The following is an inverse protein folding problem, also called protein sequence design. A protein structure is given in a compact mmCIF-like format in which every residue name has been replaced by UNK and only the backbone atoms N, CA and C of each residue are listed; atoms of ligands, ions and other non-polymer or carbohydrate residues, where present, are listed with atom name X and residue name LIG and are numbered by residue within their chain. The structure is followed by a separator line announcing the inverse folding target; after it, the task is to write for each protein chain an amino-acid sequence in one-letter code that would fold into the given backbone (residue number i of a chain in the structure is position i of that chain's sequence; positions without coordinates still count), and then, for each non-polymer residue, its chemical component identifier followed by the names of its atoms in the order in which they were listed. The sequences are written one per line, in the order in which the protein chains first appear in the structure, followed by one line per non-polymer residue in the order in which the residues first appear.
data_IF_870872342465
#
_entry.id   IF_870872342465
#
_cell.length_a   1.000
_cell.length_b   1.000
_cell.length_c   1.000
_cell.angle_alpha   90.00
_cell.angle_beta   90.00
_cell.angle_gamma   90.00
#
_symmetry.space_group_name_H-M   'P 1'
#
loop_
_entity.id
_entity.type
_entity.pdbx_description
1 polymer ?
#
# COMPACT_ATOMS: atom_id res chain seq x y z
N UNK A 1 -10.11 -24.23 17.57
CA UNK A 1 -11.02 -23.38 17.09
C UNK A 1 -10.81 -22.19 15.97
N UNK A 2 -10.11 -20.93 16.55
CA UNK A 2 -10.18 -19.86 16.06
C UNK A 2 -8.93 -19.87 15.02
N UNK A 3 -8.48 -20.93 14.34
CA UNK A 3 -7.61 -20.84 13.09
C UNK A 3 -8.07 -21.83 11.93
N UNK A 4 -8.66 -22.65 12.32
CA UNK A 4 -9.88 -22.77 11.52
C UNK A 4 -10.93 -22.40 11.00
N UNK A 5 -10.75 -21.48 11.77
CA UNK A 5 -12.85 -20.57 11.38
C UNK A 5 -11.87 -19.82 10.11
N UNK A 6 -10.88 -18.97 10.73
CA UNK A 6 -10.28 -18.12 10.06
C UNK A 6 -9.58 -18.37 8.29
N UNK A 7 -9.35 -19.75 8.20
CA UNK A 7 -8.76 -20.53 7.16
C UNK A 7 -10.25 -20.91 6.09
N UNK A 8 -11.21 -21.33 6.48
CA UNK A 8 -12.30 -21.45 5.90
C UNK A 8 -12.97 -20.26 5.66
N UNK A 9 -13.03 -19.09 6.14
CA UNK A 9 -12.90 -17.86 5.47
C UNK A 9 -12.31 -17.17 4.25
N UNK A 10 -10.63 -17.69 4.37
CA UNK A 10 -9.93 -16.77 3.96
C UNK A 10 -10.68 -17.62 1.94
N UNK A 11 -10.40 -19.35 2.30
CA UNK A 11 -10.77 -20.21 1.25
C UNK A 11 -12.25 -19.56 0.45
N UNK A 12 -13.20 -19.90 1.07
CA UNK A 12 -14.68 -19.11 0.44
C UNK A 12 -14.02 -17.78 -0.39
N UNK A 13 -13.58 -16.55 0.18
CA UNK A 13 -13.18 -15.48 -0.26
C UNK A 13 -12.40 -15.70 -1.54
N UNK A 14 -11.50 -16.75 -1.31
CA UNK A 14 -10.53 -16.87 -2.67
C UNK A 14 -11.42 -17.66 -3.62
N UNK A 15 -11.93 -18.54 -3.70
CA UNK A 15 -13.10 -19.37 -4.35
C UNK A 15 -13.80 -18.21 -4.68
N UNK A 16 -14.64 -17.21 -4.07
CA UNK A 16 -15.57 -16.26 -4.85
C UNK A 16 -14.83 -15.45 -6.07
N UNK A 17 -14.05 -14.92 -5.38
CA UNK A 17 -12.81 -14.14 -6.21
C UNK A 17 -12.47 -14.11 -7.44
N UNK A 18 -12.29 -15.57 -7.89
CA UNK A 18 -11.83 -16.55 -8.56
C UNK A 18 -13.04 -16.74 -9.87
N UNK A 19 -14.24 -16.72 -9.61
CA UNK A 19 -15.16 -16.87 -10.80
C UNK A 19 -15.89 -15.44 -10.85
N UNK A 20 -15.52 -14.40 -10.43
CA UNK A 20 -16.14 -13.15 -10.44
C UNK A 20 -17.52 -12.60 -10.62
N UNK A 21 -18.55 -13.44 -9.04
CA UNK A 21 -19.93 -13.34 -9.64
C UNK A 21 -20.35 -12.39 -8.30
N UNK A 22 -20.79 -11.66 -9.01
CA UNK A 22 -21.64 -10.28 -8.66
C UNK A 22 -23.06 -10.81 -8.26
N UNK A 23 -24.12 -11.50 -7.40
CA UNK A 23 -25.09 -11.37 -7.22
C UNK A 23 -25.68 -12.76 -7.78
N UNK A 24 -24.66 -13.86 -7.87
CA UNK A 24 -25.86 -15.13 -8.20
C UNK A 24 -25.38 -16.41 -6.75
N UNK A 25 -27.08 -17.44 -7.12
CA UNK A 25 -27.03 -18.13 -6.08
C UNK A 25 -26.00 -19.40 -6.40
N UNK A 26 -25.11 -19.87 -4.98
CA UNK A 26 -24.10 -21.18 -5.34
C UNK A 26 -24.36 -21.89 -4.57
N UNK A 27 -23.97 -23.23 -4.87
CA UNK A 27 -24.08 -24.31 -4.04
C UNK A 27 -22.51 -24.59 -4.00
N UNK A 28 -21.90 -24.73 -2.60
CA UNK A 28 -20.54 -25.11 -1.79
C UNK A 28 -20.62 -27.06 -1.53
N UNK A 29 -19.65 -27.71 -2.68
CA UNK A 29 -19.67 -28.74 -2.93
C UNK A 29 -18.86 -29.48 -1.10
N UNK A 30 -19.56 -30.64 -1.15
CA UNK A 30 -18.60 -31.44 0.05
C UNK A 30 -17.53 -31.56 0.13
N UNK A 31 -16.88 -31.95 -1.00
CA UNK A 31 -15.16 -32.10 -1.53
C UNK A 31 -14.39 -30.82 -1.29
N UNK A 32 -14.45 -29.82 -1.50
CA UNK A 32 -13.98 -28.56 -1.62
C UNK A 32 -13.94 -28.03 0.19
N UNK A 33 -15.31 -28.23 1.22
CA UNK A 33 -15.50 -28.36 2.09
C UNK A 33 -15.14 -29.25 3.23
N UNK A 34 -14.49 -30.13 2.58
CA UNK A 34 -13.91 -31.42 3.81
C UNK A 34 -12.44 -31.43 3.36
N UNK A 35 -12.00 -30.80 2.59
CA UNK A 35 -10.68 -30.34 2.54
C UNK A 35 -9.90 -29.32 3.41
N UNK A 36 -10.97 -28.40 3.94
CA UNK A 36 -10.65 -27.66 4.87
C UNK A 36 -10.89 -28.23 6.47
N UNK A 37 -11.87 -29.04 6.07
CA UNK A 37 -12.66 -29.65 8.03
C UNK A 37 -13.75 -28.84 8.03
N UNK A 38 -14.56 -28.04 7.35
CA UNK A 38 -15.73 -27.68 7.14
C UNK A 38 -17.01 -28.99 6.71
N UNK A 39 -16.60 -30.06 6.88
CA UNK A 39 -17.62 -30.83 6.43
C UNK A 39 -19.16 -30.99 6.94
N UNK A 40 -19.98 -31.00 6.72
CA UNK A 40 -21.72 -30.76 7.18
C UNK A 40 -22.16 -29.18 6.57
N UNK A 41 -21.76 -28.34 6.00
CA UNK A 41 -22.07 -27.16 5.19
C UNK A 41 -22.78 -27.52 3.48
N UNK A 42 -22.46 -28.45 3.20
CA UNK A 42 -22.47 -28.49 1.68
C UNK A 42 -24.19 -28.68 1.24
N UNK A 43 -24.55 -28.17 -0.03
CA UNK A 43 -26.00 -28.06 0.11
C UNK A 43 -27.09 -26.99 0.40
N UNK A 44 -26.30 -26.01 1.44
CA UNK A 44 -27.61 -24.81 1.48
C UNK A 44 -26.73 -23.83 0.58
N UNK A 45 -28.14 -23.32 0.32
CA UNK A 45 -28.05 -22.44 -0.70
C UNK A 45 -27.74 -21.13 -0.06
N UNK A 46 -26.79 -20.15 -0.46
CA UNK A 46 -26.40 -18.97 -0.19
C UNK A 46 -26.72 -17.65 -0.93
N UNK A 47 -27.67 -16.61 -0.65
CA UNK A 47 -28.30 -15.79 -1.53
C UNK A 47 -27.69 -14.25 -0.52
N UNK A 48 -27.58 -13.84 -1.95
CA UNK A 48 -27.06 -11.96 -1.86
C UNK A 48 -25.81 -11.97 -2.10
N UNK A 49 -25.21 -10.85 -1.43
CA UNK A 49 -24.12 -9.90 -2.08
C UNK A 49 -22.79 -10.83 -1.38
N UNK A 50 -21.35 -10.67 -1.64
CA UNK A 50 -20.60 -11.66 -0.92
C UNK A 50 -20.70 -11.30 0.16
N UNK A 51 -20.51 -10.30 0.44
CA UNK A 51 -20.31 -10.16 2.18
C UNK A 51 -21.65 -10.40 3.03
N UNK A 52 -23.01 -10.81 2.65
CA UNK A 52 -24.03 -11.24 2.83
C UNK A 52 -23.23 -13.07 2.84
N UNK A 53 -22.97 -13.46 2.04
CA UNK A 53 -22.57 -14.77 1.78
C UNK A 53 -21.82 -15.26 2.86
N UNK A 54 -20.74 -14.53 3.46
CA UNK A 54 -19.37 -14.53 4.95
C UNK A 54 -20.11 -14.47 5.63
N UNK A 55 -21.37 -13.38 5.75
CA UNK A 55 -21.64 -13.45 6.98
C UNK A 55 -22.98 -14.51 7.21
N UNK A 56 -23.42 -15.35 6.49
CA UNK A 56 -24.12 -16.22 6.48
C UNK A 56 -23.54 -17.62 6.86
N UNK A 57 -22.11 -17.68 6.66
CA UNK A 57 -21.30 -18.91 6.38
C UNK A 57 -20.56 -18.92 8.20
N UNK A 58 -20.14 -17.72 8.40
CA UNK A 58 -19.66 -17.46 9.40
C UNK A 58 -20.73 -18.05 10.85
N UNK A 59 -22.09 -17.46 10.34
CA UNK A 59 -22.73 -17.95 11.74
C UNK A 59 -23.37 -19.44 11.82
N UNK A 60 -23.14 -20.32 10.71
CA UNK A 60 -23.10 -21.54 10.21
C UNK A 60 -22.03 -22.20 11.03
N UNK A 61 -20.93 -21.60 10.52
CA UNK A 61 -19.49 -21.96 11.82
C UNK A 61 -19.89 -21.92 12.72
N UNK A 62 -20.05 -20.63 13.61
CA UNK A 62 -20.31 -20.78 15.02
C UNK A 62 -21.30 -21.57 15.54
N UNK A 63 -22.45 -21.97 15.42
CA UNK A 63 -23.86 -21.97 15.56
C UNK A 63 -24.00 -23.81 15.95
N UNK A 64 -23.03 -24.49 14.82
CA UNK A 64 -22.70 -26.12 15.38
C UNK A 64 -24.56 -26.57 14.85
N UNK A 65 -24.93 -25.35 14.11
CA UNK A 65 -26.41 -26.09 13.89
C UNK A 65 -26.55 -26.84 12.82
N UNK A 66 -27.22 -28.35 12.70
CA UNK A 66 -27.72 -29.22 11.75
C UNK A 66 -28.63 -28.85 11.17
N UNK A 67 -28.88 -29.40 9.66
CA UNK A 67 -29.39 -28.49 8.92
C UNK A 67 -31.25 -28.77 8.75
N UNK A 68 -31.67 -28.90 9.91
CA UNK A 68 -33.34 -29.20 10.49
C UNK A 68 -33.93 -27.64 10.54
N UNK A 69 -33.06 -26.91 10.41
CA UNK A 69 -33.88 -25.52 11.75
C UNK A 69 -33.83 -24.18 11.02
N UNK A 70 -33.95 -24.28 9.15
CA UNK A 70 -34.32 -23.65 8.90
C UNK A 70 -36.20 -23.86 8.27
N UNK A 71 -36.50 -23.97 8.34
CA UNK A 71 -38.29 -24.01 8.26
C UNK A 71 -39.38 -22.57 8.28
N UNK A 72 -39.45 -22.34 7.64
CA UNK A 72 -40.24 -20.92 7.49
C UNK A 72 -41.29 -20.35 8.53
N UNK A 73 -41.42 -19.06 9.01
CA UNK A 73 -42.27 -18.48 9.48
C UNK A 73 -42.45 -17.55 8.87
N UNK A 74 -43.98 -17.49 8.44
CA UNK A 74 -44.76 -16.21 8.08
C UNK A 74 -44.99 -15.35 9.18
N UNK A 75 -45.15 -14.06 8.25
CA UNK A 75 -45.38 -12.81 8.67
C UNK A 75 -46.84 -12.94 9.64
N UNK A 76 -47.06 -12.08 11.14
CA UNK A 76 -48.02 -11.72 11.63
C UNK A 76 -47.52 -11.08 12.39
N UNK A 77 -48.22 -9.44 12.50
CA UNK A 77 -48.33 -8.29 12.61
C UNK A 77 -48.78 -8.54 14.29
N UNK A 78 -47.54 -8.04 15.72
CA UNK A 78 -48.19 -7.17 16.43
C UNK A 78 -47.21 -6.05 16.74
N UNK A 79 -48.19 -4.89 17.31
CA UNK A 79 -47.75 -3.37 17.85
C UNK A 79 -47.35 -4.01 19.43
N UNK A 80 -46.52 -3.52 19.98
CA UNK A 80 -46.23 -2.47 20.92
C UNK A 80 -44.84 -2.42 21.98
N UNK A 81 -44.83 -1.15 22.22
CA UNK A 81 -44.44 -0.50 23.06
C UNK A 81 -42.32 -0.04 23.13
N UNK A 82 -41.94 0.84 22.92
CA UNK A 82 -40.61 1.15 23.21
C UNK A 82 -40.42 1.37 24.24
N UNK A 83 -38.98 0.93 24.31
CA UNK A 83 -38.03 0.68 25.81
C UNK A 83 -36.77 1.10 24.66
N UNK A 84 -36.36 2.19 24.77
CA UNK A 84 -34.76 2.70 24.52
C UNK A 84 -33.72 1.90 24.96
N UNK A 85 -33.21 0.80 24.42
CA UNK A 85 -32.01 0.44 25.04
C UNK A 85 -31.13 0.74 24.29
N UNK A 86 -30.58 2.55 24.41
CA UNK A 86 -29.59 3.16 24.29
C UNK A 86 -28.43 2.11 25.09
N UNK A 87 -27.63 1.25 24.39
CA UNK A 87 -26.83 0.56 24.61
C UNK A 87 -25.48 1.27 24.24
N UNK A 88 -24.53 2.27 24.40
CA UNK A 88 -23.86 3.14 23.59
C UNK A 88 -23.06 1.93 22.96
N UNK A 89 -22.85 2.35 21.87
CA UNK A 89 -21.96 1.87 20.44
C UNK A 89 -20.80 2.62 21.28
N UNK A 90 -19.58 2.29 21.83
CA UNK A 90 -18.78 2.94 21.93
C UNK A 90 -18.08 3.07 20.50
N UNK A 91 -18.10 4.24 19.68
CA UNK A 91 -17.46 4.32 18.80
C UNK A 91 -15.91 4.45 18.94
N UNK A 92 -15.22 3.44 18.62
CA UNK A 92 -13.97 2.75 18.80
C UNK A 92 -13.49 4.02 17.62
N UNK A 93 -12.85 4.83 18.18
CA UNK A 93 -12.03 6.03 17.50
C UNK A 93 -11.38 5.31 16.55
N UNK A 94 -11.11 4.79 15.40
CA UNK A 94 -10.41 4.48 14.54
C UNK A 94 -9.26 4.97 14.47
N UNK A 95 -8.28 3.97 15.14
CA UNK A 95 -6.79 4.83 15.06
C UNK A 95 -6.33 5.55 14.01
N UNK A 96 -5.80 6.69 13.85
CA UNK A 96 -5.29 7.08 12.29
C UNK A 96 -4.44 6.58 12.11
N UNK A 97 -4.72 7.04 10.98
CA UNK A 97 -3.58 5.86 10.05
C UNK A 97 -1.66 6.41 10.39
N UNK A 98 -1.43 5.40 10.35
CA UNK A 98 0.25 5.60 10.45
C UNK A 98 0.66 5.42 8.99
N UNK A 99 1.93 6.43 8.75
CA UNK A 99 2.17 6.31 7.36
C UNK A 99 4.01 5.75 7.65
N UNK A 100 4.59 5.08 6.81
CA UNK A 100 5.33 4.37 6.55
C UNK A 100 6.46 5.08 5.38
N UNK A 101 6.79 6.07 5.21
CA UNK A 101 7.24 6.92 4.10
C UNK A 101 8.64 6.10 3.89
N UNK A 102 8.63 6.02 2.80
CA UNK A 102 9.67 4.62 2.04
C UNK A 102 10.11 5.64 0.82
N UNK A 103 11.80 6.23 0.84
CA UNK A 103 12.17 6.76 -0.14
C UNK A 103 13.12 5.99 -0.78
N UNK A 104 13.59 5.83 -1.86
CA UNK A 104 14.77 5.58 -2.79
C UNK A 104 15.16 6.60 -3.55
N UNK A 105 16.25 7.29 -3.25
CA UNK A 105 16.51 8.56 -4.22
C UNK A 105 17.88 8.63 -5.11
N UNK A 106 18.02 8.40 -6.24
CA UNK A 106 19.16 8.33 -6.75
C UNK A 106 20.55 9.28 -6.59
N UNK A 107 21.37 8.90 -6.35
CA UNK A 107 22.59 9.48 -6.30
C UNK A 107 23.41 9.45 -7.57
N UNK A 108 23.31 8.57 -8.41
CA UNK A 108 24.03 8.47 -9.64
C UNK A 108 25.01 9.82 -9.98
N UNK A 109 25.76 9.42 -11.04
CA UNK A 109 26.77 10.85 -11.85
C UNK A 109 25.82 11.77 -12.13
N UNK A 110 24.52 11.39 -12.42
CA UNK A 110 23.98 12.07 -13.31
C UNK A 110 22.97 13.22 -12.65
N UNK A 111 23.08 12.56 -11.15
CA UNK A 111 22.37 13.80 -10.18
C UNK A 111 23.13 15.01 -9.95
N UNK A 112 24.58 15.52 -10.08
CA UNK A 112 25.56 15.76 -9.92
C UNK A 112 25.08 17.42 -10.38
N UNK A 113 25.20 18.55 -9.21
CA UNK A 113 24.85 19.56 -9.30
C UNK A 113 23.10 19.81 -8.81
N UNK A 114 22.70 18.68 -8.58
CA UNK A 114 21.57 18.85 -7.76
C UNK A 114 21.41 18.47 -6.23
N UNK A 115 22.57 18.63 -5.81
CA UNK A 115 23.20 18.29 -4.25
C UNK A 115 22.19 19.01 -3.75
N UNK A 116 22.40 20.16 -3.82
CA UNK A 116 21.60 21.38 -2.98
C UNK A 116 20.16 21.26 -2.46
N UNK A 117 19.74 20.93 -3.71
CA UNK A 117 18.26 21.08 -4.09
C UNK A 117 17.84 19.47 -3.71
N UNK A 118 18.37 18.55 -3.78
CA UNK A 118 18.27 17.36 -3.11
C UNK A 118 17.76 17.26 -1.56
N UNK A 119 19.29 17.97 -1.24
CA UNK A 119 19.19 17.95 0.38
C UNK A 119 18.34 19.38 1.19
N UNK A 120 17.99 20.22 0.09
CA UNK A 120 17.24 21.31 0.56
C UNK A 120 15.43 20.92 0.55
N UNK A 121 15.24 20.52 -0.90
CA UNK A 121 14.05 19.55 -1.01
C UNK A 121 13.58 18.67 -0.28
N UNK A 122 14.30 17.58 0.33
CA UNK A 122 14.23 16.38 1.27
C UNK A 122 13.59 16.85 2.51
N UNK A 123 15.08 18.06 3.12
CA UNK A 123 14.90 18.51 4.59
C UNK A 123 13.74 19.59 4.84
N UNK A 124 13.03 20.25 3.35
CA UNK A 124 12.11 21.19 3.16
C UNK A 124 10.53 20.30 3.50
N UNK A 125 10.45 18.95 2.68
CA UNK A 125 9.48 17.84 2.76
C UNK A 125 9.55 17.61 4.19
N UNK A 126 10.11 16.79 5.23
CA UNK A 126 10.57 16.42 6.50
C UNK A 126 9.95 17.35 7.51
N UNK A 127 10.64 18.87 7.34
CA UNK A 127 10.04 19.74 7.61
C UNK A 127 8.48 20.28 7.66
N UNK A 128 8.15 20.36 6.67
CA UNK A 128 6.89 20.49 6.54
C UNK A 128 6.05 19.23 7.15
N UNK A 129 6.43 17.80 6.98
CA UNK A 129 5.27 17.39 8.01
C UNK A 129 5.23 16.87 9.19
N UNK A 130 6.46 17.13 9.68
CA UNK A 130 6.90 17.85 11.32
C UNK A 130 5.72 19.17 11.83
N UNK A 131 5.70 19.82 11.08
CA UNK A 131 4.75 21.23 11.27
C UNK A 131 3.45 20.29 11.15
N UNK A 132 3.30 19.93 10.10
CA UNK A 132 1.73 19.27 10.25
C UNK A 132 1.16 17.77 11.17
N UNK A 133 2.16 17.86 11.63
CA UNK A 133 1.98 16.54 12.99
C UNK A 133 1.67 15.53 12.76
N UNK A 134 2.31 15.01 11.27
CA UNK A 134 1.83 13.90 10.38
C UNK A 134 2.30 12.64 11.62
N UNK A 135 1.62 11.83 11.33
CA UNK A 135 2.59 10.42 12.35
C UNK A 135 2.83 9.27 11.07
N UNK A 136 4.21 9.87 11.36
CA UNK A 136 4.89 8.51 10.26
C UNK A 136 6.20 8.16 10.88
N UNK A 137 7.35 7.22 10.06
CA UNK A 137 8.05 6.67 10.10
C UNK A 137 8.84 6.87 9.15
N UNK A 138 10.57 7.27 8.53
CA UNK A 138 11.01 7.88 7.80
C UNK A 138 12.00 6.27 7.16
N UNK A 139 11.85 5.49 5.57
CA UNK A 139 13.05 4.95 5.39
C UNK A 139 13.84 5.57 4.30
N UNK A 140 14.83 5.97 4.02
CA UNK A 140 15.11 6.96 3.26
C UNK A 140 16.92 5.78 2.80
N UNK A 141 16.79 5.48 1.44
CA UNK A 141 18.08 4.69 0.74
C UNK A 141 18.39 5.86 -0.27
N UNK A 142 19.37 5.94 -0.41
CA UNK A 142 20.22 6.88 -1.52
C UNK A 142 20.79 5.43 -2.35
N UNK A 143 21.00 5.85 -3.33
CA UNK A 143 21.76 4.59 -4.35
C UNK A 143 22.48 5.29 -5.39
N UNK A 144 23.56 4.62 -5.60
CA UNK A 144 24.56 4.63 -7.06
C UNK A 144 24.38 3.61 -7.80
N UNK A 145 26.10 2.95 -7.67
CA UNK A 145 26.55 1.40 -7.54
C UNK A 145 25.53 1.02 -6.89
N UNK A 146 25.53 1.11 -5.64
CA UNK A 146 24.89 0.31 -4.27
C UNK A 146 24.23 1.41 -3.78
N UNK A 147 23.37 0.53 -2.85
CA UNK A 147 22.03 0.92 -2.15
C UNK A 147 22.57 0.94 -0.54
N UNK A 148 22.46 2.36 0.01
CA UNK A 148 22.15 2.80 1.98
C UNK A 148 21.53 3.36 1.92
N UNK A 149 20.97 2.82 3.18
CA UNK A 149 20.33 3.34 4.31
C UNK A 149 20.75 4.41 4.84
N UNK A 150 20.10 5.78 4.79
CA UNK A 150 20.41 6.54 5.57
C UNK A 150 19.38 6.94 6.82
N UNK A 151 18.67 6.92 6.56
CA UNK A 151 17.07 6.43 7.77
C UNK A 151 16.54 5.18 7.41
N UNK A 152 16.48 4.44 8.88
CA UNK A 152 16.32 3.05 9.13
C UNK A 152 14.48 3.36 9.68
N UNK A 153 13.73 3.15 9.13
CA UNK A 153 12.10 3.50 9.88
C UNK A 153 12.33 4.34 11.37
N UNK A 154 12.78 5.62 10.87
CA UNK A 154 13.53 6.48 11.93
C UNK A 154 11.61 7.06 12.06
N UNK A 155 11.54 7.93 13.48
CA UNK A 155 10.11 8.63 13.52
C UNK A 155 10.52 9.44 12.68
N UNK A 156 9.27 10.19 12.42
CA UNK A 156 9.62 11.61 11.38
C UNK A 156 10.06 12.37 12.74
N UNK A 157 9.49 12.79 13.74
CA UNK A 157 9.76 13.86 14.75
C UNK A 157 11.49 13.78 14.56
N UNK A 158 12.44 12.67 14.52
CA UNK A 158 13.80 12.04 15.34
C UNK A 158 14.65 12.39 13.48
N UNK A 159 14.09 12.69 12.19
CA UNK A 159 14.47 12.47 11.19
C UNK A 159 15.85 13.95 11.69
N UNK A 160 16.64 13.50 11.55
CA UNK A 160 17.67 14.64 11.19
C UNK A 160 17.67 15.30 9.70
N UNK A 161 18.61 16.32 9.85
CA UNK A 161 18.83 17.46 8.42
C UNK A 161 19.69 16.01 7.70
N UNK A 162 19.53 15.99 6.40
CA UNK A 162 20.28 15.27 5.26
C UNK A 162 21.07 16.51 5.15
N UNK A 163 22.67 15.76 4.77
CA UNK A 163 23.52 16.61 4.36
C UNK A 163 24.77 16.32 3.43
N UNK A 164 25.64 16.61 3.05
CA UNK A 164 26.56 16.01 1.77
C UNK A 164 27.42 14.81 2.37
N UNK A 165 27.36 14.54 3.86
CA UNK A 165 27.55 13.31 4.18
C UNK A 165 26.61 12.13 4.16
N UNK A 166 25.60 12.14 4.06
CA UNK A 166 24.43 11.56 3.46
C UNK A 166 24.23 11.18 2.21
N UNK A 167 24.23 11.93 1.27
CA UNK A 167 24.14 12.38 -0.23
C UNK A 167 25.60 13.11 -0.92
N UNK A 168 26.11 12.57 -1.95
CA UNK A 168 27.13 12.92 -2.44
C UNK A 168 26.65 11.75 -4.14
N UNK A 169 26.65 12.74 -5.00
CA UNK A 169 26.19 12.18 -6.59
C UNK A 169 27.30 11.40 -6.60
N UNK A 170 27.81 10.24 -7.46
CA UNK A 170 28.08 9.65 -8.23
C UNK A 170 28.25 8.13 -8.64
N UNK A 171 28.74 7.59 -9.63
CA UNK A 171 28.73 5.83 -9.78
C UNK A 171 27.49 5.88 -10.89
N UNK A 172 27.05 4.53 -11.06
CA UNK A 172 25.88 4.07 -11.91
C UNK A 172 24.88 4.25 -11.42
N UNK A 173 23.75 3.38 -12.01
CA UNK A 173 22.14 3.74 -11.46
C UNK A 173 22.11 2.17 -11.47
N UNK A 174 22.15 1.79 -10.05
CA UNK A 174 22.00 0.27 -9.82
C UNK A 174 20.12 0.13 -9.82
N UNK A 175 19.35 0.92 -10.02
CA UNK A 175 17.78 1.32 -9.64
C UNK A 175 16.87 -0.10 -9.27
N UNK A 176 17.42 -1.21 -9.99
CA UNK A 176 16.03 -2.44 -9.83
C UNK A 176 17.32 -2.88 -8.35
N UNK A 177 18.07 -2.98 -7.87
CA UNK A 177 18.83 -3.64 -6.83
C UNK A 177 18.63 -2.54 -5.35
N UNK A 178 18.54 -1.46 -5.50
CA UNK A 178 17.82 -0.53 -4.58
C UNK A 178 16.71 -0.79 -4.56
N UNK A 179 15.84 -0.54 -5.26
CA UNK A 179 14.14 -1.00 -5.10
C UNK A 179 13.91 -2.48 -4.37
N UNK A 180 14.82 -3.46 -4.74
CA UNK A 180 14.45 -5.16 -4.78
C UNK A 180 14.95 -5.02 -2.69
N UNK A 181 15.90 -4.59 -2.92
CA UNK A 181 16.67 -4.59 -1.24
C UNK A 181 15.45 -3.44 -0.67
N UNK A 182 15.22 -2.39 -0.84
CA UNK A 182 14.46 -1.81 -0.17
C UNK A 182 12.94 -2.11 0.61
N UNK A 183 12.80 -3.09 -0.75
CA UNK A 183 11.43 -3.67 -0.08
C UNK A 183 11.22 -5.38 0.66
N UNK A 184 12.60 -5.58 -0.02
CA UNK A 184 12.96 -6.58 0.84
C UNK A 184 13.32 -6.58 2.56
N UNK A 185 13.72 -5.38 2.53
CA UNK A 185 13.88 -4.55 4.20
C UNK A 185 12.70 -4.40 4.76
N UNK A 186 11.74 -3.36 4.04
CA UNK A 186 10.62 -2.89 4.65
C UNK A 186 9.86 -4.31 4.72
N UNK A 187 9.44 -4.88 4.24
CA UNK A 187 8.53 -5.99 4.48
C UNK A 187 8.41 -6.53 5.62
N UNK A 188 9.77 -6.65 6.26
CA UNK A 188 10.28 -7.05 7.38
C UNK A 188 10.12 -6.66 8.95
N UNK A 189 9.66 -5.60 8.57
CA UNK A 189 8.89 -4.25 9.54
C UNK A 189 8.26 -4.98 10.60
N UNK A 190 8.11 -5.00 11.70
CA UNK A 190 6.61 -5.47 12.37
C UNK A 190 5.81 -4.67 12.38
N UNK A 191 4.55 -4.95 12.17
CA UNK A 191 3.34 -4.74 11.78
C UNK A 191 3.18 -3.59 10.70
N UNK A 192 4.49 -3.52 9.65
CA UNK A 192 3.79 -2.67 8.11
C UNK A 192 2.79 -3.47 7.57
N UNK A 193 2.03 -4.39 7.88
CA UNK A 193 0.86 -4.68 6.74
C UNK A 193 -0.44 -4.33 7.79
N UNK A 194 -0.29 -3.68 8.82
CA UNK A 194 -1.39 -3.66 9.94
C UNK A 194 -2.60 -2.78 9.18
N UNK A 195 -3.41 -2.74 9.29
CA UNK A 195 -4.81 -2.09 8.91
C UNK A 195 -4.57 -0.67 8.44
N UNK A 196 -3.94 0.41 9.74
CA UNK A 196 -3.87 1.43 9.96
C UNK A 196 -2.31 1.92 9.90
N UNK A 197 -1.33 1.34 9.36
CA UNK A 197 -0.26 1.40 8.32
C UNK A 197 -0.43 1.46 6.86
N UNK A 198 0.30 2.72 6.44
CA UNK A 198 0.23 3.05 5.80
C UNK A 198 1.07 3.00 4.49
N UNK A 199 1.84 2.35 4.04
CA UNK A 199 3.34 2.59 3.14
C UNK A 199 3.21 3.43 1.96
N UNK A 200 3.67 4.67 1.73
CA UNK A 200 4.28 5.07 0.73
C UNK A 200 5.54 5.25 0.06
N UNK A 201 5.71 3.96 -1.10
CA UNK A 201 7.49 4.02 -1.58
C UNK A 201 7.42 4.83 -2.54
N UNK A 202 8.49 5.99 -2.62
CA UNK A 202 9.09 6.79 -3.49
C UNK A 202 9.82 6.32 -3.97
N UNK A 203 10.15 6.72 -5.22
CA UNK A 203 11.70 6.29 -6.17
C UNK A 203 11.34 7.96 -6.99
N UNK A 204 13.11 8.30 -7.04
CA UNK A 204 12.73 9.37 -7.22
C UNK A 204 14.38 8.90 -8.35
N UNK A 205 14.60 9.51 -9.92
CA UNK A 205 16.14 9.09 -10.35
C UNK A 205 15.82 10.03 -11.66
N UNK A 206 16.70 10.52 -11.99
CA UNK A 206 16.54 10.95 -13.15
C UNK A 206 17.87 10.63 -14.27
N UNK A 207 18.39 8.73 -13.77
CA UNK A 207 18.98 7.98 -15.31
C UNK A 207 17.79 6.59 -15.36
N UNK A 208 18.46 5.96 -16.35
CA UNK A 208 18.07 4.92 -16.52
C UNK A 208 18.57 3.80 -16.07
N UNK A 209 17.78 3.12 -15.53
CA UNK A 209 18.91 1.25 -14.90
C UNK A 209 20.00 0.51 -16.17
N UNK A 210 21.05 0.36 -15.06
CA UNK A 210 22.38 0.58 -15.71
C UNK A 210 23.32 -0.55 -14.88
N UNK A 211 23.04 -0.72 -13.68
CA UNK A 211 24.33 -1.86 -13.70
C UNK A 211 23.38 -2.49 -12.32
N UNK A 212 22.61 -3.07 -11.93
CA UNK A 212 21.75 -3.80 -10.92
C UNK A 212 22.06 -5.48 -11.67
N UNK A 213 22.76 -6.04 -10.62
CA UNK A 213 23.25 -7.39 -10.41
C UNK A 213 22.34 -8.37 -9.73
N UNK A 214 21.68 -7.95 -8.86
CA UNK A 214 20.90 -9.15 -8.11
C UNK A 214 19.75 -8.79 -8.61
N UNK A 215 18.72 -7.67 -8.90
CA UNK A 215 17.00 -7.74 -9.17
C UNK A 215 17.66 -7.22 -10.76
N UNK A 216 16.22 -8.13 -11.38
CA UNK A 216 15.64 -7.89 -12.54
C UNK A 216 14.49 -6.94 -12.37
N UNK A 217 14.25 -6.45 -13.82
CA UNK A 217 13.24 -5.91 -14.16
C UNK A 217 11.65 -6.50 -13.23
N UNK A 218 11.70 -8.08 -14.35
CA UNK A 218 10.65 -8.99 -14.03
C UNK A 218 10.66 -9.31 -12.54
N UNK A 219 11.72 -9.36 -11.99
CA UNK A 219 11.15 -9.43 -9.89
C UNK A 219 11.14 -8.45 -9.17
N UNK A 220 11.68 -7.46 -9.81
CA UNK A 220 10.77 -6.08 -9.36
C UNK A 220 9.21 -5.62 -9.44
N UNK A 221 9.04 -5.95 -10.93
CA UNK A 221 7.49 -5.44 -11.54
C UNK A 221 6.76 -6.55 -10.66
N UNK A 222 7.28 -8.47 -10.27
CA UNK A 222 6.20 -8.74 -9.20
C UNK A 222 6.15 -8.30 -8.03
N UNK A 223 7.16 -8.08 -7.24
CA UNK A 223 7.62 -7.55 -6.11
C UNK A 223 5.85 -6.24 -5.75
N UNK A 224 6.19 -4.91 -7.03
CA UNK A 224 5.51 -4.40 -6.74
C UNK A 224 4.17 -4.48 -6.67
N UNK A 225 3.72 -5.04 -7.87
CA UNK A 225 2.63 -6.06 -8.14
C UNK A 225 1.93 -6.47 -6.90
N UNK A 226 2.52 -7.15 -6.06
CA UNK A 226 2.51 -8.33 -5.11
C UNK A 226 2.33 -7.27 -4.05
N UNK A 227 3.00 -6.65 -3.82
CA UNK A 227 2.59 -5.36 -2.29
C UNK A 227 1.57 -4.53 -2.77
N UNK A 228 1.14 -3.86 -4.28
CA UNK A 228 0.11 -3.26 -4.40
C UNK A 228 -1.18 -4.15 -3.86
N UNK A 229 -1.24 -4.89 -4.60
CA UNK A 229 -2.22 -5.95 -4.48
C UNK A 229 -2.71 -6.70 -3.25
N UNK A 230 -1.38 -7.30 -2.50
CA UNK A 230 -1.83 -7.66 -1.30
C UNK A 230 -1.97 -7.54 0.16
N UNK A 231 -0.59 -5.91 0.22
CA UNK A 231 -0.68 -5.42 1.38
C UNK A 231 -0.62 -4.16 1.29
N UNK A 232 -1.55 -3.44 0.06
CA UNK A 232 -2.32 -2.04 -0.01
C UNK A 232 -0.78 -0.58 0.12
N UNK A 233 0.27 -1.14 -0.44
CA UNK A 233 1.08 -0.72 -0.59
C UNK A 233 1.14 0.58 -2.23
N UNK A 234 1.53 1.77 -1.54
CA UNK A 234 1.44 2.70 -2.71
C UNK A 234 2.82 3.50 -3.31
N UNK A 235 3.11 3.19 -4.72
CA UNK A 235 4.03 3.14 -4.98
C UNK A 235 3.82 4.28 -6.32
N UNK A 236 4.85 5.00 -6.32
CA UNK A 236 5.01 6.30 -7.28
C UNK A 236 6.56 6.89 -7.32
N UNK A 237 6.63 6.58 -8.79
CA UNK A 237 7.79 7.27 -9.27
C UNK A 237 8.32 8.51 -9.99
N UNK A 238 9.14 8.87 -9.67
CA UNK A 238 9.25 10.38 -9.74
C UNK A 238 10.55 9.91 -10.97
N UNK A 239 10.63 10.55 -12.47
CA UNK A 239 11.47 10.39 -13.24
C UNK A 239 11.91 11.99 -14.04
N UNK A 240 12.99 11.67 -14.16
CA UNK A 240 13.86 13.02 -15.26
C UNK A 240 14.48 12.17 -16.43
N UNK A 241 14.56 12.99 -17.25
CA UNK A 241 15.09 12.81 -18.38
C UNK A 241 14.74 11.17 -18.94
N UNK A 242 14.08 10.77 -18.56
CA UNK A 242 13.32 9.53 -19.26
C UNK A 242 11.87 9.40 -19.43
N UNK A 243 11.14 8.49 -20.17
CA UNK A 243 9.71 8.77 -20.31
C UNK A 243 9.24 7.90 -18.93
N UNK A 244 9.06 9.24 -17.71
CA UNK A 244 8.81 8.36 -16.42
C UNK A 244 7.50 7.27 -16.39
N UNK A 245 6.44 7.76 -17.44
CA UNK A 245 5.39 6.99 -17.01
C UNK A 245 5.50 4.86 -17.75
N UNK A 246 6.82 4.71 -18.61
CA UNK A 246 6.76 4.12 -19.46
C UNK A 246 7.79 3.23 -18.67
N UNK A 247 8.74 3.60 -17.81
CA UNK A 247 9.66 2.96 -17.04
C UNK A 247 8.49 2.43 -15.45
N UNK A 248 7.57 3.36 -15.46
CA UNK A 248 6.72 3.02 -13.98
C UNK A 248 6.16 2.13 -14.31
N UNK A 249 5.21 1.50 -15.68
CA UNK A 249 5.02 0.46 -16.29
C UNK A 249 5.55 -0.16 -16.19
N UNK A 250 7.07 -0.31 -16.85
CA UNK A 250 7.80 -1.59 -16.85
C UNK A 250 8.54 -2.38 -15.43
N UNK A 251 8.46 -1.31 -14.49
CA UNK A 251 8.67 -2.55 -12.81
C UNK A 251 7.46 -2.49 -12.46
N UNK A 252 6.00 -2.15 -12.96
CA UNK A 252 4.77 -2.66 -12.09
C UNK A 252 4.73 -1.40 -11.38
N UNK A 253 4.96 -0.41 -11.39
CA UNK A 253 4.25 0.91 -11.18
C UNK A 253 2.91 1.36 -11.99
N UNK A 254 2.08 1.82 -11.27
CA UNK A 254 0.24 2.44 -11.71
C UNK A 254 1.08 3.43 -12.45
N UNK A 255 0.63 3.75 -13.98
CA UNK A 255 0.82 4.94 -14.57
C UNK A 255 0.41 6.28 -13.84
N UNK A 256 -1.07 6.54 -13.19
CA UNK A 256 -1.14 7.62 -12.73
C UNK A 256 -0.34 8.15 -11.46
N UNK A 257 0.74 7.00 -10.89
CA UNK A 257 1.23 7.01 -9.88
C UNK A 257 2.59 7.57 -10.35
N UNK A 258 2.74 7.78 -11.50
CA UNK A 258 4.19 8.17 -12.68
C UNK A 258 4.17 9.93 -12.92
N UNK A 259 5.29 10.59 -12.71
CA UNK A 259 5.51 11.68 -13.02
C UNK A 259 6.61 11.97 -13.62
N UNK A 260 6.86 12.80 -14.88
CA UNK A 260 8.07 13.42 -15.38
C UNK A 260 8.12 14.88 -14.53
N UNK A 261 9.88 15.18 -13.92
CA UNK A 261 10.13 16.13 -13.84
C UNK A 261 11.24 16.85 -14.58
N UNK A 262 11.31 18.02 -14.15
CA UNK A 262 12.34 19.05 -15.01
C UNK A 262 13.61 18.57 -13.93
N UNK A 263 15.19 18.30 -14.71
CA UNK A 263 16.17 17.65 -13.47
C UNK A 263 16.70 19.53 -13.54
N UNK A 264 15.89 20.49 -12.69
CA UNK A 264 16.71 21.54 -12.07
C UNK A 264 15.95 21.73 -11.59
N UNK A 265 16.62 22.88 -10.28
CA UNK A 265 16.72 22.96 -8.71
C UNK A 265 15.08 23.05 -8.37
N UNK A 266 14.45 23.97 -9.14
CA UNK A 266 13.04 24.30 -9.24
C UNK A 266 12.53 22.34 -9.12
N UNK A 267 12.83 22.04 -10.49
CA UNK A 267 12.05 20.43 -10.47
C UNK A 267 12.17 19.50 -9.58
N UNK A 268 13.42 19.69 -9.26
CA UNK A 268 13.95 18.87 -7.74
C UNK A 268 13.02 19.20 -6.21
N UNK A 269 12.79 20.32 -6.67
CA UNK A 269 12.27 21.28 -4.76
C UNK A 269 11.06 20.77 -5.57
N UNK A 270 10.11 21.01 -6.64
CA UNK A 270 8.79 20.56 -6.80
C UNK A 270 8.41 19.10 -6.58
N UNK A 271 8.98 18.10 -6.52
CA UNK A 271 9.23 16.34 -6.64
C UNK A 271 9.22 16.19 -4.94
N UNK A 272 9.80 17.04 -3.98
CA UNK A 272 9.76 16.85 -2.65
C UNK A 272 8.45 17.57 -1.78
N UNK A 273 8.02 18.64 -2.41
CA UNK A 273 6.81 18.95 -2.29
C UNK A 273 5.87 18.57 -2.39
N UNK A 274 5.86 17.92 -3.58
CA UNK A 274 4.58 16.79 -4.09
C UNK A 274 4.27 15.37 -3.53
N UNK A 275 5.83 15.03 -3.06
CA UNK A 275 5.79 13.83 -1.65
C UNK A 275 4.85 13.93 -0.79
N UNK A 276 5.56 15.37 -0.05
CA UNK A 276 5.07 15.88 0.86
C UNK A 276 3.22 15.86 1.03
N UNK A 277 2.82 16.67 -0.21
CA UNK A 277 1.19 16.39 -0.23
C UNK A 277 0.52 15.16 -0.09
N UNK A 278 1.20 14.27 -1.10
CA UNK A 278 0.98 12.67 -1.32
C UNK A 278 1.20 11.98 0.04
N UNK A 279 2.05 12.40 0.94
CA UNK A 279 2.04 11.74 2.22
C UNK A 279 0.90 12.07 2.82
N UNK A 280 0.43 13.62 3.41
CA UNK A 280 -0.72 13.67 3.94
C UNK A 280 -2.06 13.33 2.98
N UNK A 281 -2.21 13.32 1.85
CA UNK A 281 -3.82 12.41 1.29
C UNK A 281 -3.84 11.32 1.70
N UNK A 282 -2.45 10.61 2.15
CA UNK A 282 -2.55 9.19 2.41
C UNK A 282 -3.17 8.69 4.17
N UNK A 283 -2.44 9.59 4.57
CA UNK A 283 -3.10 9.71 5.90
C UNK A 283 -4.68 10.20 6.31
N UNK A 284 -4.82 11.67 5.48
CA UNK A 284 -5.79 11.74 5.54
C UNK A 284 -7.33 10.88 4.92
N UNK A 285 -6.71 10.66 3.57
CA UNK A 285 -7.73 10.07 2.66
C UNK A 285 -7.72 8.54 2.09
N UNK A 286 -7.04 8.22 2.76
CA UNK A 286 -6.60 6.55 2.77
C UNK A 286 -5.87 6.33 0.88
N UNK A 287 -5.76 7.49 0.07
CA UNK A 287 -5.06 7.29 -1.32
C UNK A 287 -4.52 8.75 -1.74
N UNK A 288 -3.92 8.26 -3.00
CA UNK A 288 -3.37 9.37 -4.04
C UNK A 288 -4.57 10.07 -4.93
N UNK A 289 -4.40 11.68 -4.53
CA UNK A 289 -5.34 12.34 -5.37
C UNK A 289 -4.92 12.26 -6.52
N UNK A 290 -5.65 12.46 -7.55
CA UNK A 290 -5.81 12.56 -8.76
C UNK A 290 -5.13 13.75 -9.52
N UNK A 291 -4.86 14.71 -8.98
CA UNK A 291 -4.01 15.81 -8.97
C UNK A 291 -2.90 16.39 -8.25
N UNK A 292 -2.39 14.88 -7.60
CA UNK A 292 -1.47 15.29 -6.71
C UNK A 292 0.22 16.08 -8.08
N UNK A 293 0.05 15.55 -9.94
CA UNK A 293 0.52 15.75 -9.76
C UNK A 293 1.08 17.69 -10.73
N UNK A 294 -0.33 18.16 -10.03
CA UNK A 294 -0.63 19.42 -11.19
C UNK A 294 0.81 20.10 -10.73
N UNK A 295 1.00 20.26 -9.68
CA UNK A 295 2.47 21.11 -9.11
C UNK A 295 3.84 21.10 -9.55
N UNK A 296 4.21 19.80 -10.24
CA UNK A 296 5.20 19.37 -10.74
C UNK A 296 5.09 20.07 -12.10
N UNK A 297 6.95 20.72 -12.15
CA UNK A 297 7.55 21.14 -12.74
C UNK A 297 7.81 20.08 -14.35
N UNK A 298 6.89 20.08 -14.91
CA UNK A 298 7.00 19.20 -16.29
C UNK A 298 7.88 20.09 -17.38
N UNK A 299 8.19 19.16 -17.93
CA UNK A 299 9.51 19.47 -19.39
C UNK A 299 8.14 19.83 -20.59
N UNK A 300 7.03 20.50 -20.69
CA UNK A 300 6.84 20.78 -21.84
C UNK A 300 7.53 21.02 -23.17
N UNK A 301 8.03 20.47 -23.75
CA UNK A 301 8.69 20.03 -25.24
C UNK A 301 8.17 18.87 -25.76
#
# INVERSE_FOLDING_TARGET
MKLKTAFATLVATMYMASFGVVGATGTLSDTVLSQYGASGIAGNSLKGSSSDWVSQLLNMVKGGASAKDIGSTSATDNKTSSASYNKGMTDKKERPNHLELVMVIDQSGSMSGLEDDTIGGFNSMISKQKKDDVDANVTAVVFSDNAKTIYDRERLGNVREMTDKEYTPGGMTALMDAIGTTITKVEKYDGINEKNNKVLFVIITDGQENDSKEYTKDTIKRMISDKQERDGWEFVFLGANIDAASEAKSIGVKTENAAKYKNTDAGVRANYAAVADLAKDIVSDNRIRSNWKNNLVEDNQ
#
